data_IF_185630057974
#
_entry.id   IF_185630057974
#
_cell.length_a   1.000
_cell.length_b   1.000
_cell.length_c   1.000
_cell.angle_alpha   90.00
_cell.angle_beta   90.00
_cell.angle_gamma   90.00
#
_symmetry.space_group_name_H-M   'P 1'
#
loop_
_entity.id
_entity.type
_entity.pdbx_description
1 polymer ?
#
# COMPACT_ATOMS: atom_id res chain seq x y z
N UNK A 1 1.95 -18.15 -0.54
CA UNK A 1 2.63 -16.60 0.03
C UNK A 1 1.62 -15.94 0.74
N UNK A 2 2.48 -15.10 1.30
CA UNK A 2 1.92 -14.71 2.15
C UNK A 2 1.57 -13.04 2.15
N UNK A 3 0.48 -12.01 2.52
CA UNK A 3 0.17 -11.34 2.53
C UNK A 3 0.45 -9.99 3.92
N UNK A 4 1.20 -9.49 3.96
CA UNK A 4 1.79 -8.81 5.13
C UNK A 4 1.71 -7.62 5.17
N UNK A 5 0.89 -6.97 6.06
CA UNK A 5 0.78 -5.37 6.45
C UNK A 5 1.16 -4.83 7.43
N UNK A 6 1.80 -4.07 7.31
CA UNK A 6 3.09 -3.67 7.81
C UNK A 6 2.32 -2.17 9.16
N UNK A 7 2.82 -2.27 10.10
CA UNK A 7 2.14 -1.05 11.07
C UNK A 7 2.16 -0.32 10.19
N UNK A 8 2.67 0.54 9.67
CA UNK A 8 3.07 1.64 9.03
C UNK A 8 1.57 2.17 8.13
N UNK A 9 1.41 0.56 7.55
CA UNK A 9 0.28 0.36 5.97
C UNK A 9 -1.08 0.51 7.01
N UNK A 10 -0.84 -0.40 7.89
CA UNK A 10 -2.34 -0.28 8.67
C UNK A 10 -2.49 0.99 9.28
N UNK A 11 -1.77 2.01 9.73
CA UNK A 11 -1.85 3.48 10.29
C UNK A 11 -2.36 4.39 8.80
N UNK A 12 -1.85 3.92 7.93
CA UNK A 12 -2.25 4.82 6.56
C UNK A 12 -3.77 4.57 6.56
N UNK A 13 -3.90 3.50 6.49
CA UNK A 13 -5.64 2.64 6.01
C UNK A 13 -6.14 3.52 7.29
N UNK A 14 -6.12 2.98 8.38
CA UNK A 14 -6.96 4.10 9.60
C UNK A 14 -7.15 5.66 9.07
N UNK A 15 -5.71 6.51 8.75
CA UNK A 15 -5.79 7.60 8.41
C UNK A 15 -6.76 7.96 7.41
N UNK A 16 -6.63 7.06 6.28
CA UNK A 16 -7.60 6.99 5.01
C UNK A 16 -9.41 7.40 5.69
N UNK A 17 -9.34 5.77 6.40
CA UNK A 17 -10.86 5.62 6.64
C UNK A 17 -11.35 6.70 7.30
N UNK A 18 -10.38 7.56 8.21
CA UNK A 18 -10.84 8.43 9.16
C UNK A 18 -11.14 9.77 8.07
N UNK A 19 -10.59 9.97 7.40
CA UNK A 19 -10.46 11.26 6.63
C UNK A 19 -11.67 11.07 6.01
N UNK A 20 -12.03 9.82 5.12
CA UNK A 20 -13.35 9.64 4.08
C UNK A 20 -14.55 10.09 5.17
N UNK A 21 -14.59 9.06 6.29
CA UNK A 21 -15.99 9.10 7.50
C UNK A 21 -15.89 10.48 7.52
N UNK A 22 -15.17 11.46 7.27
CA UNK A 22 -15.97 12.86 7.91
C UNK A 22 -17.02 13.48 7.41
N UNK A 23 -16.83 13.03 5.99
CA UNK A 23 -18.15 13.08 4.79
C UNK A 23 -19.06 12.46 5.18
N UNK A 24 -18.94 10.90 5.37
CA UNK A 24 -19.74 9.67 5.07
C UNK A 24 -19.50 8.53 5.69
N UNK A 25 -19.43 8.08 7.15
CA UNK A 25 -18.52 6.72 7.88
C UNK A 25 -18.61 5.74 6.93
N UNK A 26 -19.80 5.45 6.56
CA UNK A 26 -20.03 4.21 5.34
C UNK A 26 -19.47 3.82 4.32
N UNK A 27 -19.07 5.78 3.74
CA UNK A 27 -17.97 5.31 2.52
C UNK A 27 -16.83 5.27 3.11
N UNK A 28 -16.15 5.61 4.05
CA UNK A 28 -15.16 5.31 4.66
C UNK A 28 -14.76 4.00 4.66
N UNK A 29 -15.29 3.34 5.50
CA UNK A 29 -15.27 1.69 5.50
C UNK A 29 -15.32 0.90 4.01
N UNK A 30 -16.04 0.89 3.43
CA UNK A 30 -16.25 0.57 2.01
C UNK A 30 -15.17 0.97 1.24
N UNK A 31 -14.88 1.65 1.09
CA UNK A 31 -13.84 2.21 0.58
C UNK A 31 -12.42 1.77 1.00
N UNK A 32 -12.07 1.32 2.13
CA UNK A 32 -10.64 0.50 2.96
C UNK A 32 -11.20 -0.89 2.77
N UNK A 33 -12.32 -1.31 2.78
CA UNK A 33 -11.98 -2.96 2.47
C UNK A 33 -12.13 -3.45 0.83
N UNK A 34 -12.67 -2.45 0.19
CA UNK A 34 -12.22 -2.41 -1.53
C UNK A 34 -11.04 -2.24 -1.78
N UNK A 35 -9.67 -1.47 -1.27
CA UNK A 35 -8.50 -1.17 -1.34
C UNK A 35 -8.08 -2.33 -0.54
N UNK A 36 -8.40 -2.92 0.13
CA UNK A 36 -7.38 -4.45 1.24
C UNK A 36 -7.72 -5.85 0.18
N UNK A 37 -9.47 -5.71 -1.19
CA UNK A 37 -9.75 -6.83 -1.65
C UNK A 37 -8.49 -6.32 -2.86
N UNK A 38 -8.57 -5.37 -3.19
CA UNK A 38 -7.85 -5.05 -4.53
C UNK A 38 -6.23 -5.60 -4.56
N UNK A 39 -5.55 -5.25 -3.01
CA UNK A 39 -4.24 -5.26 -2.72
C UNK A 39 -3.85 -7.25 -2.47
N UNK A 40 -5.11 -7.76 -1.64
CA UNK A 40 -5.00 -8.89 -1.79
C UNK A 40 -5.07 -9.66 -3.32
N UNK A 41 -5.42 -9.13 -3.99
CA UNK A 41 -5.26 -10.09 -5.58
C UNK A 41 -4.05 -10.31 -5.72
N UNK A 42 -2.85 -8.99 -5.38
CA UNK A 42 -1.51 -8.89 -5.84
C UNK A 42 -0.38 -10.19 -5.38
N UNK A 43 -1.46 -11.07 -4.45
CA UNK A 43 -0.31 -12.41 -3.98
C UNK A 43 -0.61 -13.57 -5.41
N UNK A 44 -1.16 -13.62 -6.29
CA UNK A 44 -1.53 -14.52 -7.19
C UNK A 44 -0.37 -13.63 -8.46
N UNK A 45 -0.25 -12.43 -8.23
CA UNK A 45 0.26 -12.13 -10.04
C UNK A 45 1.68 -10.99 -8.33
N UNK A 46 2.40 -10.84 -8.30
CA UNK A 46 3.42 -9.82 -7.25
C UNK A 46 3.59 -9.01 -7.96
N UNK A 47 3.91 -9.54 -9.20
CA UNK A 47 4.60 -8.34 -10.26
C UNK A 47 3.51 -7.32 -11.26
N UNK A 48 2.35 -7.66 -10.86
CA UNK A 48 1.03 -6.93 -11.23
C UNK A 48 1.70 -5.14 -11.02
N UNK A 49 1.94 -4.96 -10.23
CA UNK A 49 1.77 -3.57 -9.68
C UNK A 49 3.78 -2.81 -10.59
N UNK A 50 3.68 -1.48 -10.89
CA UNK A 50 4.89 -1.41 -11.54
C UNK A 50 6.01 -0.87 -10.58
N UNK A 51 7.45 -0.84 -11.16
CA UNK A 51 8.45 -0.25 -10.11
C UNK A 51 7.99 0.70 -9.78
N UNK A 52 8.35 0.84 -8.32
CA UNK A 52 8.18 2.10 -8.18
C UNK A 52 9.31 3.36 -8.26
N UNK A 53 9.05 4.12 -9.38
CA UNK A 53 10.20 5.60 -10.20
C UNK A 53 10.66 5.80 -9.31
N UNK A 54 10.46 5.88 -8.03
CA UNK A 54 11.29 7.12 -6.67
C UNK A 54 12.34 5.95 -6.62
N UNK A 55 12.25 5.00 -6.21
CA UNK A 55 12.99 3.86 -5.69
C UNK A 55 14.46 3.07 -7.25
N UNK A 56 13.50 2.61 -7.99
CA UNK A 56 14.28 1.63 -9.33
C UNK A 56 15.01 0.63 -8.69
N UNK A 57 14.20 0.11 -7.73
CA UNK A 57 14.53 -1.13 -6.88
C UNK A 57 13.24 -2.65 -7.64
N UNK A 58 13.61 -3.42 -8.12
CA UNK A 58 12.77 -4.45 -8.57
C UNK A 58 11.82 -5.29 -7.83
N UNK A 59 11.93 -5.21 -6.50
CA UNK A 59 11.22 -5.94 -5.20
C UNK A 59 9.90 -5.24 -4.87
N UNK A 60 10.50 -3.49 -5.05
CA UNK A 60 9.30 -2.54 -4.35
C UNK A 60 8.61 -2.14 -5.64
N UNK A 61 7.43 -2.58 -5.39
CA UNK A 61 6.38 -2.29 -6.38
C UNK A 61 5.71 -1.31 -5.47
N UNK A 62 4.46 -0.96 -6.67
CA UNK A 62 3.07 -0.29 -6.30
C UNK A 62 1.56 -0.46 -7.38
N UNK A 63 0.71 -0.63 -6.53
CA UNK A 63 -0.41 -0.61 -7.22
C UNK A 63 -1.18 0.48 -7.33
N UNK A 64 -1.87 1.09 -8.08
CA UNK A 64 -2.69 2.14 -7.66
C UNK A 64 -3.82 1.77 -8.10
N UNK A 65 -4.69 2.50 -6.59
CA UNK A 65 -6.70 2.10 -6.56
C UNK A 65 -6.63 3.49 -6.23
N UNK A 66 -7.55 3.96 -7.46
CA UNK A 66 -8.25 4.89 -7.25
C UNK A 66 -6.80 6.33 -7.30
N UNK A 67 -6.84 6.97 -6.44
CA UNK A 67 -5.76 8.45 -6.27
C UNK A 67 -4.47 7.58 -5.48
N UNK A 68 -4.80 6.46 -4.78
CA UNK A 68 -3.76 6.13 -4.00
C UNK A 68 -2.80 4.94 -4.82
N UNK A 69 -1.70 5.11 -4.19
CA UNK A 69 -0.27 4.18 -3.75
C UNK A 69 -0.38 3.32 -2.93
N UNK A 70 -0.34 1.81 -3.45
CA UNK A 70 -0.06 0.95 -2.08
C UNK A 70 1.62 0.65 -2.91
N UNK A 71 2.38 0.68 -1.65
CA UNK A 71 3.35 0.45 -2.00
C UNK A 71 3.77 -0.83 -1.40
N UNK A 72 4.54 -1.99 -1.92
CA UNK A 72 4.87 -3.41 -1.29
C UNK A 72 6.58 -3.81 -1.91
N UNK A 73 6.72 -4.96 -0.99
CA UNK A 73 8.21 -5.70 -1.02
C UNK A 73 7.78 -6.90 -1.54
N UNK A 74 8.33 -7.20 -2.43
CA UNK A 74 8.29 -8.84 -2.56
C UNK A 74 9.13 -9.63 -2.00
N UNK A 75 8.83 -10.47 -1.23
CA UNK A 75 9.73 -11.30 -1.00
C UNK A 75 9.56 -12.58 -0.92
N UNK A 76 10.66 -13.51 -0.70
CA UNK A 76 10.52 -14.90 -1.09
C UNK A 76 9.33 -15.61 -0.38
N UNK A 77 8.88 -15.52 0.58
CA UNK A 77 7.22 -16.20 1.10
C UNK A 77 6.42 -15.26 1.45
N UNK A 78 6.61 -13.92 0.87
CA UNK A 78 5.42 -12.84 1.55
C UNK A 78 5.92 -11.64 1.02
N UNK A 79 4.35 -11.10 0.99
CA UNK A 79 4.38 -9.70 0.25
C UNK A 79 4.34 -9.10 1.32
N UNK A 80 4.55 -7.44 1.66
CA UNK A 80 4.96 -6.89 3.02
C UNK A 80 4.28 -5.43 2.30
N UNK A 81 3.08 -5.21 2.61
CA UNK A 81 2.67 -4.04 2.35
C UNK A 81 3.67 -2.84 3.25
N UNK A 82 3.85 -2.12 2.97
CA UNK A 82 5.30 -0.85 3.12
C UNK A 82 4.25 0.36 3.92
N UNK A 83 3.33 0.59 2.83
CA UNK A 83 2.56 2.04 2.93
C UNK A 83 1.77 2.03 2.20
N UNK A 84 0.47 2.99 2.30
CA UNK A 84 -0.62 3.38 1.34
C UNK A 84 -0.38 5.12 1.45
N UNK A 85 -0.48 5.91 0.28
CA UNK A 85 -0.20 7.08 0.14
C UNK A 85 -1.24 7.56 -0.90
N UNK A 86 -1.63 8.74 -0.78
CA UNK A 86 -2.36 9.80 -1.82
C UNK A 86 -1.01 9.73 -2.76
N UNK A 87 -1.68 9.44 -4.18
CA UNK A 87 -0.61 9.51 -5.37
C UNK A 87 0.33 10.85 -5.55
N UNK A 88 -0.20 12.19 -4.88
CA UNK A 88 0.20 13.63 -5.79
C UNK A 88 1.28 13.66 -4.79
N UNK A 89 1.81 13.02 -3.64
CA UNK A 89 2.42 12.98 -2.16
C UNK A 89 4.05 12.38 -2.87
N UNK A 90 5.19 12.95 -2.75
CA UNK A 90 6.39 12.50 -3.15
C UNK A 90 6.21 11.60 -2.34
N UNK A 91 7.38 10.63 -2.36
CA UNK A 91 7.59 9.07 -2.19
C UNK A 91 8.65 9.24 -1.44
N UNK A 92 9.69 9.57 -0.31
CA UNK A 92 10.52 9.34 -0.22
C UNK A 92 11.38 8.44 0.22
N UNK A 93 12.38 7.95 -0.43
CA UNK A 93 13.08 7.05 -0.13
C UNK A 93 13.56 6.68 0.98
N UNK A 94 14.25 7.39 1.88
CA UNK A 94 14.51 7.52 3.52
C UNK A 94 13.24 6.56 3.84
N UNK A 95 12.06 7.29 3.73
CA UNK A 95 10.96 6.61 4.48
C UNK A 95 10.54 5.45 4.61
N UNK A 96 10.54 5.01 2.99
CA UNK A 96 10.28 3.67 2.67
C UNK A 96 11.39 2.86 2.84
N UNK A 97 12.87 2.89 3.11
CA UNK A 97 13.17 1.89 3.62
C UNK A 97 13.70 1.55 5.09
N UNK A 98 13.04 2.83 5.52
CA UNK A 98 12.90 2.81 7.22
C UNK A 98 11.96 1.68 7.64
N UNK A 99 10.67 1.60 6.96
CA UNK A 99 9.80 0.61 6.78
C UNK A 99 9.93 -0.61 6.29
N UNK A 100 10.92 -0.86 5.40
CA UNK A 100 11.37 -2.24 5.17
C UNK A 100 12.21 -2.84 5.68
N UNK A 101 12.75 -1.94 6.87
CA UNK A 101 13.10 -2.69 8.09
C UNK A 101 12.69 -2.93 9.23
N UNK A 102 11.29 -2.94 9.17
CA UNK A 102 10.62 -3.16 10.13
C UNK A 102 10.46 -4.70 10.58
#
# INVERSE_FOLDING_TARGET
MKLLWTKEALLRLEEIEDYISRDNPVAGIKFVEKLIAVTEKIVNHPEKGRIVPELSLNSIRELIYKNYRIVYLIKKHSIDILTVFEGHQLLKKEEILKVKNE
#
